data_IF_221482739439
#
_entry.id   IF_221482739439
#
_cell.length_a   1.000
_cell.length_b   1.000
_cell.length_c   1.000
_cell.angle_alpha   90.00
_cell.angle_beta   90.00
_cell.angle_gamma   90.00
#
_symmetry.space_group_name_H-M   'P 1'
#
loop_
_entity.id
_entity.type
_entity.pdbx_description
1 polymer ?
#
# COMPACT_ATOMS: atom_id res chain seq x y z
N UNK A 1 -18.46 0.54 -11.84
CA UNK A 1 -17.56 -0.64 -10.79
C UNK A 1 -15.92 -0.91 -10.88
N UNK A 2 -15.18 0.56 -10.36
CA UNK A 2 -13.95 0.27 -10.46
C UNK A 2 -13.39 -0.68 -9.89
N UNK A 3 -12.45 -1.81 -10.74
CA UNK A 3 -12.05 -2.68 -9.57
C UNK A 3 -10.54 -2.32 -9.45
N UNK A 4 -10.27 -1.33 -9.92
CA UNK A 4 -9.20 -0.55 -9.73
C UNK A 4 -9.03 0.38 -8.56
N UNK A 5 -8.40 -0.23 -7.32
CA UNK A 5 -7.86 0.82 -6.62
C UNK A 5 -6.73 1.67 -7.30
N UNK A 6 -6.04 2.31 -7.31
CA UNK A 6 -5.25 3.04 -7.82
C UNK A 6 -4.03 2.93 -6.40
N UNK A 7 -2.53 2.94 -6.89
CA UNK A 7 -1.58 3.03 -6.06
C UNK A 7 -1.77 1.13 -5.30
N UNK A 8 -1.86 0.40 -6.16
CA UNK A 8 -1.06 -0.83 -6.31
C UNK A 8 0.30 -1.14 -5.89
N UNK A 9 0.71 -2.26 -5.38
CA UNK A 9 1.77 -1.86 -4.80
C UNK A 9 2.49 -2.30 -6.32
N UNK A 10 2.03 -3.11 -7.04
CA UNK A 10 2.73 -3.79 -8.58
C UNK A 10 3.04 -1.98 -9.52
N UNK A 11 2.32 -1.46 -9.04
CA UNK A 11 2.07 -0.23 -9.72
C UNK A 11 3.26 1.11 -9.49
N UNK A 12 3.58 0.79 -8.32
CA UNK A 12 4.46 1.83 -7.31
C UNK A 12 5.43 1.37 -7.75
N UNK A 13 5.82 0.28 -7.70
CA UNK A 13 7.24 -0.61 -8.00
C UNK A 13 7.05 -1.96 -8.75
N UNK A 14 7.11 -1.27 -10.22
CA UNK A 14 7.06 -2.15 -11.40
C UNK A 14 8.06 -2.66 -11.65
N UNK A 15 9.26 -2.48 -11.34
CA UNK A 15 10.65 -2.41 -11.82
C UNK A 15 10.66 -3.90 -10.23
N UNK A 16 9.94 -4.14 -9.55
CA UNK A 16 10.12 -4.94 -8.44
C UNK A 16 9.62 -5.67 -8.72
N UNK A 17 8.62 -6.42 -9.43
CA UNK A 17 7.11 -7.30 -8.97
C UNK A 17 7.92 -8.35 -9.00
N UNK A 18 8.90 -9.38 -10.13
CA UNK A 18 9.23 -10.19 -9.16
C UNK A 18 10.04 -10.53 -7.75
N UNK A 19 10.00 -9.40 -7.39
CA UNK A 19 11.39 -9.68 -5.63
C UNK A 19 9.80 -9.40 -4.79
N UNK A 20 8.85 -8.59 -5.39
CA UNK A 20 7.67 -8.34 -4.86
C UNK A 20 6.89 -9.65 -4.27
N UNK A 21 6.49 -10.57 -5.41
CA UNK A 21 5.68 -11.58 -5.81
C UNK A 21 6.76 -12.62 -4.60
N UNK A 22 7.91 -12.60 -4.74
CA UNK A 22 8.99 -13.84 -4.01
C UNK A 22 9.06 -13.49 -2.12
N UNK A 23 9.01 -11.90 -1.75
CA UNK A 23 8.92 -11.92 -0.86
C UNK A 23 7.84 -11.72 -0.22
N UNK A 24 6.66 -11.65 -0.53
CA UNK A 24 5.51 -11.97 -0.59
C UNK A 24 5.29 -13.66 0.32
N UNK A 25 5.82 -14.68 0.11
CA UNK A 25 5.97 -15.82 -0.04
C UNK A 25 6.93 -16.55 0.93
N UNK A 26 7.78 -15.55 0.88
CA UNK A 26 8.75 -16.44 1.66
C UNK A 26 9.50 -15.31 2.98
N UNK A 27 9.09 -14.17 3.11
CA UNK A 27 8.98 -13.69 4.48
C UNK A 27 8.00 -12.73 4.93
N UNK A 28 7.58 -12.99 5.78
CA UNK A 28 6.33 -12.94 6.64
C UNK A 28 6.10 -11.44 7.22
N UNK A 29 7.34 -10.86 7.67
CA UNK A 29 7.09 -9.38 7.75
C UNK A 29 7.02 -8.78 5.94
N UNK A 30 7.21 -8.98 5.39
CA UNK A 30 7.34 -7.99 3.66
C UNK A 30 5.82 -8.94 3.51
N UNK A 31 5.40 -9.92 3.78
CA UNK A 31 3.71 -9.88 3.24
C UNK A 31 2.89 -9.04 4.38
N UNK A 32 3.14 -8.94 5.60
CA UNK A 32 2.21 -8.09 6.57
C UNK A 32 2.30 -7.04 5.86
N UNK A 33 3.36 -6.67 5.62
CA UNK A 33 3.41 -5.11 5.13
C UNK A 33 2.66 -4.88 3.80
N UNK A 34 2.76 -5.64 2.75
CA UNK A 34 2.03 -5.73 1.34
C UNK A 34 0.12 -5.68 1.93
N UNK A 35 0.09 -6.48 2.44
CA UNK A 35 -1.81 -6.45 3.37
C UNK A 35 -2.08 -5.48 4.01
N UNK A 36 -1.10 -4.99 4.90
CA UNK A 36 -1.29 -3.61 5.72
C UNK A 36 -1.64 -2.50 4.59
N UNK A 37 -0.55 -1.99 3.84
CA UNK A 37 -0.59 -1.02 2.67
C UNK A 37 -2.06 -1.36 1.98
N UNK A 38 -1.81 -2.63 1.46
CA UNK A 38 -3.19 -3.05 0.39
C UNK A 38 -4.50 -2.68 1.05
N UNK A 39 -4.72 -2.85 2.56
CA UNK A 39 -5.68 -2.34 3.42
C UNK A 39 -5.83 -0.54 3.11
N UNK A 40 -4.84 -0.17 3.49
CA UNK A 40 -4.86 1.23 3.99
C UNK A 40 -5.13 1.53 2.73
N UNK A 41 -4.58 1.98 1.67
CA UNK A 41 -4.85 2.19 0.56
C UNK A 41 -6.24 2.12 -0.09
N UNK A 42 -7.05 1.29 0.50
CA UNK A 42 -7.89 1.09 -0.38
C UNK A 42 -9.05 1.69 0.70
N UNK A 43 -8.84 2.03 2.35
CA UNK A 43 -9.34 3.23 2.95
C UNK A 43 -9.28 4.64 2.47
N UNK A 44 -7.79 4.88 2.18
CA UNK A 44 -7.54 6.05 1.37
C UNK A 44 -8.78 6.09 0.47
N UNK A 45 -8.55 5.26 -0.96
CA UNK A 45 -9.34 5.64 -1.81
C UNK A 45 -10.73 5.47 -1.71
N UNK A 46 -11.24 4.89 -1.00
CA UNK A 46 -12.99 4.85 -0.02
C UNK A 46 -12.96 6.49 0.34
N UNK A 47 -12.31 6.79 0.94
CA UNK A 47 -12.15 8.81 1.73
C UNK A 47 -12.55 9.14 0.32
N UNK A 48 -11.42 9.57 -0.55
CA UNK A 48 -10.80 10.02 -1.26
C UNK A 48 -12.32 9.98 -2.50
N UNK A 49 -12.44 9.40 -2.75
CA UNK A 49 -13.79 8.68 -3.96
C UNK A 49 -15.43 9.25 -2.91
N UNK A 50 -14.72 10.22 -1.82
CA UNK A 50 -16.44 10.30 -1.16
C UNK A 50 -17.54 8.86 -0.89
N UNK A 51 -17.04 7.97 -0.70
CA UNK A 51 -17.84 6.68 -0.77
C UNK A 51 -17.84 6.24 0.71
N UNK A 52 -16.89 6.43 1.23
CA UNK A 52 -16.69 6.26 2.94
C UNK A 52 -15.92 7.78 3.87
N UNK A 53 -16.45 8.71 3.49
CA UNK A 53 -16.02 10.23 3.94
C UNK A 53 -15.69 9.90 5.48
N UNK A 54 -14.32 10.72 6.11
CA UNK A 54 -14.37 10.87 7.07
C UNK A 54 -13.51 12.14 7.40
N UNK A 55 -13.28 12.80 8.73
CA UNK A 55 -12.86 13.56 9.30
C UNK A 55 -11.76 13.49 7.96
N UNK A 56 -11.14 15.04 8.14
CA UNK A 56 -9.83 15.54 7.18
C UNK A 56 -9.02 15.16 7.75
N UNK A 57 -8.88 14.78 9.30
CA UNK A 57 -7.51 14.81 10.33
C UNK A 57 -7.76 13.10 10.14
N UNK A 58 -8.89 12.19 9.64
CA UNK A 58 -8.39 10.78 9.58
C UNK A 58 -8.04 10.57 8.17
N UNK A 59 -8.44 11.40 7.22
CA UNK A 59 -7.69 11.11 6.01
C UNK A 59 -6.51 11.23 6.05
N UNK A 60 -6.01 12.39 6.67
CA UNK A 60 -4.59 12.78 6.91
C UNK A 60 -3.82 12.10 7.10
N UNK A 61 -4.31 11.37 8.73
CA UNK A 61 -3.88 9.94 8.75
C UNK A 61 -3.30 8.77 8.56
N UNK A 62 -4.13 8.91 7.10
CA UNK A 62 -4.03 7.15 6.71
C UNK A 62 -3.57 7.39 5.40
N UNK A 63 -3.42 8.54 4.69
CA UNK A 63 -2.15 9.43 3.70
C UNK A 63 -0.96 9.25 4.53
N UNK A 64 -0.73 9.71 5.42
CA UNK A 64 0.86 9.46 6.07
C UNK A 64 0.97 7.84 6.17
N UNK A 65 -0.04 7.31 6.90
CA UNK A 65 0.63 5.52 7.02
C UNK A 65 0.37 4.89 5.99
N UNK A 66 0.08 5.31 4.36
CA UNK A 66 0.31 4.59 3.23
C UNK A 66 1.64 5.25 2.68
N UNK A 67 1.92 6.46 3.36
CA UNK A 67 3.80 6.94 2.90
C UNK A 67 4.18 6.22 3.59
N UNK A 68 4.29 5.79 4.91
CA UNK A 68 5.20 5.09 5.73
C UNK A 68 5.77 3.55 5.16
N UNK A 69 4.84 2.74 4.93
CA UNK A 69 4.25 1.83 4.67
C UNK A 69 5.18 1.73 3.39
N UNK A 70 4.76 2.71 2.06
CA UNK A 70 5.45 2.51 1.40
C UNK A 70 6.93 2.63 0.96
N UNK A 71 7.00 3.47 2.50
CA UNK A 71 8.41 3.45 2.45
C UNK A 71 9.42 2.34 3.11
N UNK A 72 8.58 2.28 3.81
CA UNK A 72 9.28 0.38 4.49
C UNK A 72 9.69 -0.30 3.85
N UNK A 73 8.49 -0.79 2.51
CA UNK A 73 8.44 -1.61 1.30
C UNK A 73 10.03 -0.98 0.36
N UNK A 74 9.97 -0.30 0.27
CA UNK A 74 10.71 0.61 -0.71
C UNK A 74 12.18 0.35 -0.25
N UNK A 75 12.42 0.31 1.44
CA UNK A 75 13.80 -0.22 1.99
C UNK A 75 14.12 -1.30 1.72
N UNK A 76 13.16 -2.36 1.78
CA UNK A 76 13.49 -4.21 1.90
C UNK A 76 13.45 -3.70 0.66
N UNK A 77 12.78 -3.88 -0.48
CA UNK A 77 13.30 -3.93 -1.84
C UNK A 77 14.79 -3.18 -2.07
N UNK A 78 15.27 -2.38 -1.93
CA UNK A 78 16.24 -1.78 -1.45
C UNK A 78 17.39 -2.82 -1.27
N UNK A 79 17.30 -3.64 0.08
CA UNK A 79 18.22 -4.31 0.73
C UNK A 79 18.67 -5.21 0.33
N UNK A 80 18.92 -5.48 -1.30
CA UNK A 80 19.31 -6.88 -1.78
C UNK A 80 20.29 -6.76 -3.08
#
# INVERSE_FOLDING_TARGET
MSQHTPHELHEEFPADADRIHALKTSDAHFSRLADEYHEINRQVHRAEAGIEPMESLAETELRKKRAHLKDEIARILSAG
#
